data_IF_008036137879
#
_entry.id   IF_008036137879
#
_cell.length_a   1.000
_cell.length_b   1.000
_cell.length_c   1.000
_cell.angle_alpha   90.00
_cell.angle_beta   90.00
_cell.angle_gamma   90.00
#
_symmetry.space_group_name_H-M   'P 1'
#
loop_
_entity.id
_entity.type
_entity.pdbx_description
1 polymer ?
#
# COMPACT_ATOMS: atom_id res chain seq x y z
N UNK A 1 9.78 -21.08 4.44
CA UNK A 1 10.65 -21.69 3.65
C UNK A 1 11.18 -23.22 3.96
N UNK A 2 11.67 -23.08 5.00
CA UNK A 2 12.06 -24.59 5.15
C UNK A 2 10.93 -25.59 5.46
N UNK A 3 9.67 -25.68 5.85
CA UNK A 3 8.39 -26.48 6.37
C UNK A 3 8.24 -27.01 4.57
N UNK A 4 8.29 -25.64 3.61
CA UNK A 4 7.35 -26.37 2.16
C UNK A 4 8.66 -26.67 1.41
N UNK A 5 9.97 -27.00 1.47
CA UNK A 5 11.52 -27.77 1.48
C UNK A 5 11.40 -28.47 1.81
N UNK A 6 10.78 -29.41 2.86
CA UNK A 6 10.69 -30.36 3.11
C UNK A 6 9.31 -31.12 2.84
N UNK A 7 8.29 -30.60 2.74
CA UNK A 7 7.16 -31.41 1.50
C UNK A 7 7.38 -31.48 0.79
N UNK A 8 7.96 -30.61 -0.36
CA UNK A 8 8.49 -30.72 -1.58
C UNK A 8 9.52 -31.85 -1.63
N UNK A 9 10.75 -31.88 -0.63
CA UNK A 9 11.42 -33.17 -0.80
C UNK A 9 11.15 -34.29 -0.56
N UNK A 10 9.92 -35.03 0.44
CA UNK A 10 9.09 -35.93 0.72
C UNK A 10 7.99 -36.49 -0.37
N UNK A 11 7.43 -34.83 -0.66
CA UNK A 11 6.05 -35.24 -1.20
C UNK A 11 6.54 -35.82 -2.80
N UNK A 12 7.15 -34.98 -3.27
CA UNK A 12 7.84 -34.51 -5.22
C UNK A 12 8.92 -35.58 -5.68
N UNK A 13 10.32 -35.23 -4.27
CA UNK A 13 11.37 -36.13 -5.06
C UNK A 13 11.62 -37.33 -4.19
N UNK A 14 10.99 -37.70 -3.66
CA UNK A 14 10.62 -39.11 -3.09
C UNK A 14 12.03 -39.55 -2.12
N UNK A 15 12.17 -37.81 -1.36
CA UNK A 15 13.15 -38.27 -0.48
C UNK A 15 12.98 -39.03 0.43
N UNK A 16 14.34 -40.29 1.29
CA UNK A 16 13.97 -40.98 2.18
C UNK A 16 13.97 -39.77 3.64
N UNK A 17 13.44 -39.07 3.53
CA UNK A 17 12.73 -38.21 5.13
C UNK A 17 11.28 -38.70 5.48
N UNK A 18 11.25 -39.49 6.30
CA UNK A 18 9.63 -40.15 6.95
C UNK A 18 8.26 -39.03 7.41
N UNK A 19 8.88 -38.18 7.53
CA UNK A 19 8.43 -36.87 8.61
C UNK A 19 9.39 -35.65 8.07
N UNK A 20 8.61 -34.74 8.07
CA UNK A 20 9.18 -32.67 8.22
C UNK A 20 9.13 -32.58 9.61
N UNK A 21 10.78 -32.99 9.79
CA UNK A 21 11.07 -32.00 11.06
C UNK A 21 10.45 -30.86 11.45
N UNK A 22 10.02 -30.03 11.01
CA UNK A 22 9.51 -28.50 10.47
C UNK A 22 7.79 -28.83 11.23
N UNK A 23 7.65 -29.49 11.05
CA UNK A 23 5.88 -29.53 11.26
C UNK A 23 5.29 -29.25 12.94
N UNK A 24 6.63 -29.97 13.81
CA UNK A 24 6.31 -29.15 15.02
C UNK A 24 7.17 -27.93 15.80
N UNK A 25 7.70 -27.43 15.08
CA UNK A 25 8.26 -26.11 15.28
C UNK A 25 7.16 -25.07 15.23
N UNK A 26 6.95 -24.42 16.24
CA UNK A 26 5.71 -23.44 16.87
C UNK A 26 6.58 -21.94 15.99
N UNK A 27 5.85 -21.83 15.06
CA UNK A 27 6.37 -20.23 14.34
C UNK A 27 5.97 -18.92 15.37
N UNK A 28 7.04 -18.48 14.98
CA UNK A 28 7.12 -17.22 15.86
C UNK A 28 5.73 -16.09 15.86
N UNK A 29 5.51 -15.70 16.51
CA UNK A 29 4.18 -14.71 16.89
C UNK A 29 4.52 -13.59 15.60
N UNK A 30 3.31 -13.75 15.07
CA UNK A 30 3.54 -12.43 14.07
C UNK A 30 3.50 -11.05 14.92
N UNK A 31 4.19 -10.17 14.12
CA UNK A 31 4.41 -8.99 14.94
C UNK A 31 2.68 -7.89 14.96
N UNK A 32 2.47 -7.80 15.36
CA UNK A 32 1.16 -6.87 15.40
C UNK A 32 0.95 -5.97 14.04
N UNK A 33 -0.14 -5.86 13.69
CA UNK A 33 -0.23 -5.02 12.57
C UNK A 33 0.00 -3.86 12.23
N UNK A 34 0.79 -2.91 11.79
CA UNK A 34 1.22 -1.44 11.76
C UNK A 34 0.28 -0.37 11.50
N UNK A 35 -0.15 0.30 12.31
CA UNK A 35 -1.08 1.27 12.74
C UNK A 35 -0.78 2.90 12.58
N UNK A 36 0.77 3.05 11.90
CA UNK A 36 1.37 4.50 12.02
C UNK A 36 0.64 5.16 10.84
N UNK A 37 0.02 6.46 11.08
CA UNK A 37 -0.08 7.23 10.76
C UNK A 37 0.38 8.62 10.52
N UNK A 38 0.51 8.96 9.28
CA UNK A 38 1.06 10.67 9.22
C UNK A 38 0.61 11.80 10.29
N UNK A 39 0.88 12.62 10.78
CA UNK A 39 0.64 13.66 11.45
C UNK A 39 0.52 15.27 10.50
N UNK A 40 -0.48 16.01 10.83
CA UNK A 40 -0.41 17.18 9.63
C UNK A 40 1.40 17.62 9.12
N UNK A 41 1.96 17.55 10.13
CA UNK A 41 3.18 18.26 10.16
C UNK A 41 4.20 17.67 9.08
N UNK A 42 4.16 16.04 9.35
CA UNK A 42 4.70 15.55 8.77
C UNK A 42 4.64 14.98 7.42
N UNK A 43 2.78 15.43 7.09
CA UNK A 43 2.66 15.46 5.76
C UNK A 43 2.96 16.35 4.76
N UNK A 44 2.85 17.33 5.91
CA UNK A 44 3.29 18.92 5.39
C UNK A 44 4.63 18.67 5.01
N UNK A 45 5.90 18.57 5.85
CA UNK A 45 6.94 18.16 5.50
C UNK A 45 7.24 17.09 4.50
N UNK A 46 7.06 16.21 4.02
CA UNK A 46 7.06 15.26 3.44
C UNK A 46 6.73 16.10 1.73
N UNK A 47 5.51 16.36 1.49
CA UNK A 47 5.10 16.67 0.52
C UNK A 47 5.53 17.94 -0.13
N UNK A 48 6.70 19.11 0.68
CA UNK A 48 7.43 20.15 0.62
C UNK A 48 9.16 19.87 0.45
N UNK A 49 9.47 18.21 0.81
CA UNK A 49 10.39 17.91 0.65
C UNK A 49 11.25 17.95 -0.73
N UNK A 50 12.34 18.86 -0.83
CA UNK A 50 13.09 18.96 -1.90
C UNK A 50 13.90 17.79 -2.25
N UNK A 51 13.21 16.77 -2.79
CA UNK A 51 13.94 15.65 -3.63
C UNK A 51 15.06 15.89 -4.26
N UNK A 52 16.57 14.87 -4.59
CA UNK A 52 17.11 15.40 -6.12
C UNK A 52 16.48 14.70 -7.06
N UNK A 53 16.03 13.75 -6.78
CA UNK A 53 15.17 13.32 -7.94
C UNK A 53 13.60 13.92 -8.34
N UNK A 54 13.26 14.64 -9.16
CA UNK A 54 12.10 15.18 -9.34
C UNK A 54 11.09 14.35 -9.53
N UNK A 55 11.05 13.16 -9.34
CA UNK A 55 10.15 12.35 -9.09
C UNK A 55 9.55 11.55 -8.08
N UNK A 56 10.61 11.99 -6.90
CA UNK A 56 10.03 11.22 -6.02
C UNK A 56 8.78 12.52 -4.95
N UNK A 57 8.54 13.20 -5.48
CA UNK A 57 7.47 14.24 -4.65
C UNK A 57 6.21 13.57 -5.49
N UNK A 58 6.18 13.47 -7.02
CA UNK A 58 4.86 12.81 -7.54
C UNK A 58 4.81 11.16 -7.52
N UNK A 59 5.86 10.26 -6.97
CA UNK A 59 5.38 9.04 -6.39
C UNK A 59 5.03 9.19 -5.26
N UNK A 60 5.22 10.06 -4.10
CA UNK A 60 4.88 10.27 -3.07
C UNK A 60 2.92 10.82 -2.94
N UNK A 61 2.84 11.40 -3.52
CA UNK A 61 1.83 12.08 -3.42
C UNK A 61 0.88 11.41 -4.48
N UNK A 62 1.02 10.58 -5.44
CA UNK A 62 0.64 9.02 -6.07
C UNK A 62 -0.08 8.11 -5.14
N UNK A 63 0.59 7.77 -4.07
CA UNK A 63 0.96 6.91 -2.65
C UNK A 63 -0.35 7.58 -1.87
N UNK A 64 -0.16 8.95 -1.95
CA UNK A 64 -1.33 9.05 -0.61
C UNK A 64 -2.11 8.96 -1.20
N UNK A 65 -2.38 9.73 -2.57
CA UNK A 65 -3.84 9.84 -3.68
C UNK A 65 -4.47 8.59 -4.06
N UNK A 66 -3.99 7.73 -3.87
CA UNK A 66 -4.10 6.02 -4.80
C UNK A 66 -4.45 4.96 -3.79
N UNK A 67 -3.62 4.96 -2.96
CA UNK A 67 -3.23 3.65 -1.60
C UNK A 67 -2.76 2.93 -2.75
N UNK A 68 -2.17 2.85 -4.01
CA UNK A 68 -1.52 2.37 -4.70
C UNK A 68 -0.36 1.07 -3.87
N UNK A 69 0.47 0.33 -4.24
CA UNK A 69 1.69 -0.43 -3.57
C UNK A 69 2.87 0.33 -4.79
N UNK A 70 3.79 0.57 -3.97
CA UNK A 70 4.81 0.97 -4.68
C UNK A 70 5.39 0.71 -5.68
N UNK A 71 5.72 -0.77 -6.00
CA UNK A 71 5.67 -1.33 -7.21
C UNK A 71 4.54 -1.19 -8.36
N UNK A 72 3.10 -1.16 -7.51
CA UNK A 72 2.31 -0.78 -8.69
C UNK A 72 2.48 0.67 -9.32
N UNK A 73 3.07 1.63 -8.37
CA UNK A 73 3.38 2.92 -8.55
C UNK A 73 4.33 3.21 -10.00
N UNK A 74 6.01 2.56 -9.02
CA UNK A 74 6.99 2.38 -10.46
C UNK A 74 6.40 1.74 -12.04
N UNK A 75 6.02 0.74 -11.79
CA UNK A 75 5.16 -0.03 -12.81
C UNK A 75 3.66 0.57 -14.21
N UNK A 76 3.61 1.86 -13.60
CA UNK A 76 2.71 2.57 -14.09
C UNK A 76 3.12 2.74 -15.44
N UNK A 77 2.34 2.26 -16.67
CA UNK A 77 3.02 2.72 -18.30
C UNK A 77 1.80 3.57 -18.22
N UNK A 78 2.37 4.49 -19.60
CA UNK A 78 1.18 5.18 -20.35
C UNK A 78 0.37 4.67 -20.79
N UNK A 79 0.04 3.65 -20.98
CA UNK A 79 -1.01 3.07 -21.66
C UNK A 79 -2.18 2.41 -20.57
N UNK A 80 -1.39 2.22 -19.70
CA UNK A 80 -2.31 1.91 -18.60
C UNK A 80 -3.03 3.16 -18.02
N UNK A 81 -2.87 4.40 -17.91
CA UNK A 81 -3.51 5.53 -17.72
C UNK A 81 -4.69 5.69 -18.64
N UNK A 82 -6.02 6.09 -18.05
CA UNK A 82 -7.26 6.66 -18.67
C UNK A 82 -7.64 8.01 -18.11
N UNK A 83 -8.81 8.27 -18.63
CA UNK A 83 -9.27 9.88 -18.05
C UNK A 83 -9.72 9.75 -16.48
N UNK A 84 -9.95 8.24 -15.89
CA UNK A 84 -10.25 8.52 -14.70
C UNK A 84 -9.60 7.43 -13.94
N UNK A 85 -9.42 6.91 -14.43
CA UNK A 85 -8.73 5.66 -13.77
C UNK A 85 -7.14 5.18 -14.51
N UNK A 86 -6.61 4.37 -13.46
CA UNK A 86 -5.25 3.40 -13.65
C UNK A 86 -5.56 2.34 -13.65
N UNK A 87 -4.91 1.92 -15.04
CA UNK A 87 -5.76 0.34 -14.73
C UNK A 87 -4.12 -0.86 -14.79
N UNK A 88 -4.65 -2.07 -13.88
CA UNK A 88 -3.69 -2.49 -13.37
C UNK A 88 -3.29 -3.88 -13.77
N UNK A 89 -3.15 -3.73 -14.87
CA UNK A 89 -3.33 -5.80 -15.74
C UNK A 89 -2.98 -6.77 -14.51
N UNK A 90 -1.75 -6.74 -13.84
CA UNK A 90 -1.42 -7.15 -12.63
C UNK A 90 -1.00 -6.67 -11.73
N UNK A 91 -1.29 -7.73 -10.25
CA UNK A 91 -1.26 -7.13 -8.99
C UNK A 91 -0.61 -8.73 -8.34
N UNK A 92 0.42 -8.09 -7.69
CA UNK A 92 0.68 -8.68 -6.68
C UNK A 92 -0.25 -9.86 -6.32
N UNK A 93 -1.09 -9.80 -6.18
CA UNK A 93 -2.42 -10.77 -5.90
C UNK A 93 -3.52 -11.56 -7.05
N UNK A 94 -2.80 -11.47 -8.52
CA UNK A 94 -3.24 -12.14 -9.13
C UNK A 94 -5.28 -11.35 -10.22
N UNK A 95 -5.35 -10.08 -9.89
CA UNK A 95 -6.61 -9.42 -10.51
C UNK A 95 -6.24 -8.43 -10.99
N UNK A 96 -6.46 -8.38 -12.18
CA UNK A 96 -6.68 -6.89 -12.87
C UNK A 96 -7.69 -5.94 -11.84
N UNK A 97 -7.59 -4.64 -11.96
CA UNK A 97 -8.27 -3.38 -11.56
C UNK A 97 -8.06 -2.17 -11.80
N UNK A 98 -9.33 -1.41 -11.75
CA UNK A 98 -9.17 -0.16 -12.05
C UNK A 98 -9.23 0.64 -10.97
N UNK A 99 -8.20 1.65 -10.92
CA UNK A 99 -8.16 2.25 -9.55
C UNK A 99 -8.65 4.11 -9.83
N UNK A 100 -9.64 4.58 -9.51
CA UNK A 100 -9.93 5.80 -9.69
C UNK A 100 -9.09 6.89 -9.33
N UNK A 101 -9.06 7.78 -10.32
CA UNK A 101 -7.79 9.14 -9.82
C UNK A 101 -8.67 10.39 -9.17
N UNK A 102 -8.49 10.81 -8.68
CA UNK A 102 -8.69 12.01 -7.49
C UNK A 102 -8.22 13.28 -8.80
N UNK A 103 -8.37 14.58 -8.89
CA UNK A 103 -8.46 15.74 -9.82
C UNK A 103 -6.32 15.65 -9.49
N UNK A 104 -5.98 15.69 -8.49
CA UNK A 104 -4.77 16.03 -8.11
C UNK A 104 -3.93 14.94 -8.78
N UNK A 105 -4.46 13.23 -8.48
CA UNK A 105 -3.78 12.33 -9.25
C UNK A 105 -3.53 12.32 -10.74
N UNK A 106 -4.44 12.72 -11.53
CA UNK A 106 -4.38 12.93 -12.60
C UNK A 106 -3.48 14.10 -13.31
N UNK A 107 -3.24 15.58 -12.51
CA UNK A 107 -2.49 16.39 -13.00
C UNK A 107 -1.23 15.91 -13.03
N UNK A 108 -1.05 15.08 -11.63
CA UNK A 108 0.29 14.82 -11.29
C UNK A 108 0.87 13.64 -12.46
N UNK A 109 -0.21 12.55 -12.76
CA UNK A 109 0.59 11.82 -13.94
C UNK A 109 0.74 12.42 -14.96
N UNK A 110 -0.58 13.42 -15.45
CA UNK A 110 -0.11 14.01 -17.07
C UNK A 110 1.35 14.78 -16.79
N UNK A 111 2.07 14.95 -15.91
CA UNK A 111 3.11 15.79 -15.72
C UNK A 111 3.97 14.75 -15.21
N UNK A 112 3.83 13.41 -15.20
CA UNK A 112 4.98 12.35 -14.58
C UNK A 112 5.28 11.56 -15.91
N UNK A 113 7.09 11.61 -16.07
CA UNK A 113 7.18 10.17 -16.95
C UNK A 113 7.49 9.07 -16.32
N UNK A 114 6.63 8.20 -17.43
CA UNK A 114 5.95 7.05 -17.05
C UNK A 114 6.27 6.18 -17.98
N UNK A 115 7.18 4.92 -17.53
CA UNK A 115 7.23 4.59 -16.19
C UNK A 115 8.40 5.28 -15.87
N UNK A 116 8.22 5.80 -14.39
CA UNK A 116 8.97 6.46 -13.24
C UNK A 116 10.78 5.67 -13.28
N UNK A 117 10.81 6.78 -13.94
CA UNK A 117 12.97 5.84 -13.92
C UNK A 117 13.35 6.35 -12.50
N UNK A 118 12.81 5.60 -11.79
CA UNK A 118 13.16 5.29 -10.60
C UNK A 118 13.14 3.85 -9.85
N UNK A 119 14.45 3.31 -9.62
CA UNK A 119 14.47 1.83 -9.22
C UNK A 119 13.39 1.74 -7.69
N UNK A 120 13.34 0.90 -7.20
CA UNK A 120 13.03 0.42 -6.25
C UNK A 120 13.74 0.41 -4.70
N UNK A 121 15.04 0.25 -4.79
CA UNK A 121 16.23 0.59 -4.47
C UNK A 121 16.34 1.86 -4.09
N UNK A 122 16.74 2.71 -5.29
CA UNK A 122 16.66 4.40 -5.30
C UNK A 122 15.92 4.92 -4.70
N UNK A 123 14.38 4.79 -4.56
CA UNK A 123 13.03 4.83 -4.07
C UNK A 123 13.37 4.65 -2.25
N UNK A 124 13.61 3.54 -2.39
CA UNK A 124 13.81 3.14 -0.65
C UNK A 124 15.08 4.15 0.15
N UNK A 125 16.13 3.78 -0.64
CA UNK A 125 17.13 5.20 -0.27
C UNK A 125 17.07 6.44 -0.19
N UNK A 126 16.32 6.72 -0.84
CA UNK A 126 16.11 8.29 -0.89
C UNK A 126 15.00 8.74 0.17
N UNK A 127 13.57 7.77 0.41
CA UNK A 127 12.83 7.74 1.49
C UNK A 127 13.78 7.65 3.29
N UNK A 128 14.82 6.99 3.34
CA UNK A 128 15.12 6.80 4.24
C UNK A 128 16.14 7.91 4.95
N UNK A 129 16.88 8.44 3.89
CA UNK A 129 17.58 9.46 3.40
C UNK A 129 16.50 10.87 4.47
N UNK A 130 15.38 10.56 3.85
CA UNK A 130 14.23 11.46 3.80
C UNK A 130 14.11 11.80 5.36
N UNK A 131 13.64 10.49 5.65
CA UNK A 131 13.19 10.56 6.92
C UNK A 131 14.25 10.75 8.35
N UNK A 132 15.49 10.14 7.96
CA UNK A 132 16.35 10.70 9.02
C UNK A 132 17.07 11.82 8.96
N UNK A 133 16.68 12.48 7.84
CA UNK A 133 16.90 14.59 7.93
C UNK A 133 16.15 15.32 8.82
N UNK A 134 14.69 14.52 8.40
CA UNK A 134 13.74 15.59 8.76
C UNK A 134 13.37 14.90 10.97
N UNK A 135 14.07 14.10 11.29
CA UNK A 135 13.72 13.59 12.49
C UNK A 135 12.46 12.47 12.71
N UNK A 136 11.67 12.12 11.88
CA UNK A 136 10.16 11.40 11.06
C UNK A 136 10.95 9.95 11.61
N UNK A 137 10.80 9.56 12.71
CA UNK A 137 11.30 7.87 13.40
C UNK A 137 10.30 7.06 12.99
N UNK A 138 10.47 5.78 12.72
CA UNK A 138 9.60 4.72 11.89
C UNK A 138 8.79 4.83 11.09
N UNK A 139 9.02 5.70 10.12
CA UNK A 139 8.09 6.02 9.04
C UNK A 139 8.62 5.45 7.69
N UNK A 140 7.24 4.27 7.32
CA UNK A 140 8.11 3.73 6.26
C UNK A 140 6.91 3.98 5.12
N UNK A 141 7.62 4.11 3.61
CA UNK A 141 6.96 4.29 2.51
C UNK A 141 5.71 3.62 2.16
N UNK A 142 5.91 2.43 3.18
CA UNK A 142 4.24 1.68 2.93
C UNK A 142 2.97 2.34 3.92
N UNK A 143 3.32 2.82 5.03
CA UNK A 143 2.69 3.98 5.74
C UNK A 143 1.67 4.83 5.24
N UNK A 144 2.23 5.60 3.87
CA UNK A 144 1.55 6.12 2.76
C UNK A 144 0.65 5.58 2.10
N UNK A 145 0.45 4.07 2.00
CA UNK A 145 -0.90 3.83 1.74
C UNK A 145 -1.78 3.26 2.94
N UNK A 146 -1.48 2.87 4.28
CA UNK A 146 -2.13 3.27 5.39
C UNK A 146 -2.81 4.44 5.53
N UNK A 147 -1.80 5.35 5.02
CA UNK A 147 -2.82 7.11 5.09
C UNK A 147 -3.77 7.07 4.33
N UNK A 148 -3.37 6.52 3.02
CA UNK A 148 -4.36 6.97 1.94
C UNK A 148 -5.91 5.98 2.18
N UNK A 149 -5.58 5.06 2.65
CA UNK A 149 -6.39 3.73 3.06
C UNK A 149 -7.66 4.50 3.85
N UNK A 150 -6.99 4.91 5.29
CA UNK A 150 -7.59 6.14 6.46
C UNK A 150 -8.48 6.90 5.53
N UNK A 151 -7.92 7.96 4.99
CA UNK A 151 -8.49 8.86 4.00
C UNK A 151 -9.69 8.29 3.23
N UNK A 152 -9.79 7.33 2.68
CA UNK A 152 -10.64 7.00 1.79
C UNK A 152 -11.99 6.82 2.70
N UNK A 153 -11.27 6.14 3.87
CA UNK A 153 -12.84 6.28 4.99
C UNK A 153 -13.25 7.11 6.02
N UNK A 154 -12.34 8.72 5.62
CA UNK A 154 -12.89 9.50 6.36
C UNK A 154 -13.54 10.43 5.71
N UNK A 155 -13.50 10.07 4.21
CA UNK A 155 -14.21 10.51 3.00
C UNK A 155 -15.19 9.84 3.10
N UNK A 156 -15.67 9.09 3.88
CA UNK A 156 -17.55 8.30 3.63
C UNK A 156 -17.26 6.73 2.70
N UNK A 157 -16.43 6.30 2.33
CA UNK A 157 -16.00 5.09 1.58
C UNK A 157 -16.23 3.75 2.23
N UNK A 158 -17.16 3.28 1.93
CA UNK A 158 -17.00 1.79 2.70
C UNK A 158 -16.68 1.38 2.61
N UNK A 159 -16.15 -0.13 3.02
CA UNK A 159 -15.16 -0.98 3.37
C UNK A 159 -15.27 -2.09 1.52
N UNK A 160 -16.30 -2.09 0.45
CA UNK A 160 -16.33 -2.67 -0.66
C UNK A 160 -15.64 -1.55 -1.64
N UNK A 161 -15.74 -0.33 -0.97
CA UNK A 161 -15.31 0.60 -1.70
C UNK A 161 -13.48 0.46 -1.75
N UNK A 162 -13.35 0.74 -0.55
CA UNK A 162 -11.79 0.86 -0.76
C UNK A 162 -11.25 -0.53 -0.81
N UNK A 163 -12.02 -2.13 -0.81
CA UNK A 163 -11.63 -2.97 -1.18
C UNK A 163 -11.02 -3.11 -2.45
N UNK A 164 -12.05 -2.34 -3.09
CA UNK A 164 -11.68 -2.63 -4.75
C UNK A 164 -10.79 -1.63 -5.01
N UNK A 165 -10.63 -0.39 -4.00
CA UNK A 165 -9.33 0.61 -4.99
C UNK A 165 -8.35 -0.22 -4.76
N UNK A 166 -8.03 -0.28 -3.53
CA UNK A 166 -6.76 -0.86 -2.64
C UNK A 166 -6.38 -2.43 -2.92
N UNK A 167 -7.14 -3.57 -3.73
CA UNK A 167 -6.98 -4.64 -3.98
C UNK A 167 -7.12 -5.81 -2.83
N UNK A 168 -7.47 -5.20 -1.33
CA UNK A 168 -7.80 -5.74 -0.38
C UNK A 168 -8.58 -7.46 -1.11
N UNK A 169 -7.41 -8.48 -1.02
CA UNK A 169 -8.90 -9.60 -0.59
C UNK A 169 -9.60 -9.68 0.57
N UNK A 170 -8.85 -9.80 1.65
CA UNK A 170 -9.00 -9.99 3.06
C UNK A 170 -9.74 -8.50 3.81
N UNK A 171 -10.87 -8.49 3.34
CA UNK A 171 -11.95 -7.23 4.05
C UNK A 171 -11.19 -6.59 5.36
N UNK A 172 -11.43 -8.23 6.28
CA UNK A 172 -11.04 -8.29 7.46
C UNK A 172 -9.70 -7.29 7.43
N UNK A 173 -9.12 -6.99 6.52
CA UNK A 173 -7.70 -6.28 7.01
C UNK A 173 -8.31 -4.74 6.99
N UNK A 174 -8.60 -4.30 6.38
CA UNK A 174 -9.85 -2.80 6.23
C UNK A 174 -10.50 -2.43 7.80
N UNK A 175 -10.67 -3.30 8.08
CA UNK A 175 -11.86 -2.93 9.81
C UNK A 175 -10.74 -2.09 10.55
N UNK A 176 -9.53 -2.51 10.72
CA UNK A 176 -9.02 -1.77 11.40
C UNK A 176 -8.83 -0.16 11.16
N UNK A 177 -9.20 0.19 9.94
CA UNK A 177 -9.11 2.05 9.31
C UNK A 177 -10.44 2.48 9.35
N UNK A 178 -11.66 1.73 9.92
CA UNK A 178 -12.81 2.22 9.88
C UNK A 178 -13.09 2.95 11.15
N UNK A 179 -12.25 2.75 12.24
CA UNK A 179 -12.35 3.86 13.15
C UNK A 179 -14.33 4.11 13.57
N UNK A 180 -15.30 3.00 13.39
CA UNK A 180 -16.31 3.64 13.72
C UNK A 180 -16.73 3.28 15.20
N UNK A 181 -17.47 4.78 15.72
CA UNK A 181 -17.92 4.74 16.88
C UNK A 181 -19.08 5.03 16.58
N UNK A 182 -20.10 4.11 17.94
CA UNK A 182 -21.27 3.79 17.72
C UNK A 182 -22.49 5.38 17.81
N UNK A 183 -21.61 6.29 18.20
CA UNK A 183 -22.18 8.19 18.14
C UNK A 183 -22.15 8.34 16.63
N UNK A 184 -21.17 7.98 15.92
CA UNK A 184 -21.22 8.24 14.72
C UNK A 184 -22.33 7.99 13.86
N UNK A 185 -23.29 6.66 14.23
CA UNK A 185 -23.71 5.98 13.38
C UNK A 185 -25.65 6.30 14.15
N UNK A 186 -25.51 7.02 15.01
CA UNK A 186 -26.55 7.60 15.55
C UNK A 186 -27.17 8.78 14.48
N UNK A 187 -27.03 9.28 14.13
CA UNK A 187 -27.04 10.67 13.04
C UNK A 187 -27.00 9.63 11.71
N UNK A 188 -26.64 8.98 11.38
CA UNK A 188 -27.11 7.75 10.11
C UNK A 188 -28.08 7.01 10.36
N UNK A 189 -28.83 6.57 11.51
CA UNK A 189 -29.71 6.09 11.53
C UNK A 189 -31.13 7.00 11.97
N UNK A 190 -31.09 8.16 12.41
CA UNK A 190 -32.12 9.24 12.21
C UNK A 190 -32.17 10.03 10.91
N UNK A 191 -31.26 9.90 9.72
CA UNK A 191 -31.92 10.60 8.47
C UNK A 191 -32.55 9.78 7.70
N UNK A 192 -33.80 9.16 8.48
CA UNK A 192 -34.87 8.60 7.26
C UNK A 192 -35.92 9.82 7.57
#
# INVERSE_FOLDING_TARGET
MLHHLYNVAIKQWSYPINYNPITNVPKPKANPPRERRLSDNELKYILNERFKNPHMNNIISLAIETGMRRSEILAIKPDSVQDNFIYLADSKNGYPRKIPLTLKAKEILKNSLLPYPVSPNALRLAWNRMTKRSGIDNLHFHDLRHEAISRFFEKGLTIPEVSLISGHKDVRQLMRYTHLKPESLVFKLQQQ
#
